data_IF_742539991105
#
_entry.id   IF_742539991105
#
_cell.length_a   1.000
_cell.length_b   1.000
_cell.length_c   1.000
_cell.angle_alpha   90.00
_cell.angle_beta   90.00
_cell.angle_gamma   90.00
#
_symmetry.space_group_name_H-M   'P 1'
#
loop_
_entity.id
_entity.type
_entity.pdbx_description
1 polymer ?
#
# COMPACT_ATOMS: atom_id res chain seq x y z
N UNK A 1 17.58 -25.90 3.79
CA UNK A 1 16.55 -24.89 3.60
C UNK A 1 16.01 -23.88 4.58
N UNK A 2 15.28 -22.96 4.22
CA UNK A 2 14.97 -21.79 5.16
C UNK A 2 13.94 -22.30 5.75
N UNK A 3 13.05 -22.99 5.95
CA UNK A 3 12.53 -23.96 6.86
C UNK A 3 13.52 -24.65 8.36
N UNK A 4 14.00 -24.73 7.77
CA UNK A 4 15.25 -25.85 9.05
C UNK A 4 15.76 -24.69 9.89
N UNK A 5 15.11 -23.48 9.65
CA UNK A 5 15.58 -22.29 10.48
C UNK A 5 14.69 -21.51 11.04
N UNK A 6 13.17 -22.18 11.27
CA UNK A 6 12.13 -21.88 11.69
C UNK A 6 11.63 -20.37 10.38
N UNK A 7 11.91 -20.31 9.53
CA UNK A 7 11.52 -19.35 8.52
C UNK A 7 10.71 -19.44 8.04
N UNK A 8 9.33 -18.17 7.61
CA UNK A 8 8.49 -18.49 6.55
C UNK A 8 8.90 -17.61 5.39
N UNK A 9 8.97 -18.34 3.79
CA UNK A 9 8.87 -18.01 2.44
C UNK A 9 8.44 -16.77 2.44
N UNK A 10 8.41 -15.69 1.85
CA UNK A 10 7.82 -15.19 0.84
C UNK A 10 8.23 -14.97 -0.04
N UNK A 11 7.43 -14.17 -1.44
CA UNK A 11 7.49 -13.92 -2.66
C UNK A 11 6.92 -12.29 -2.94
N UNK A 12 8.32 -11.65 -3.76
CA UNK A 12 8.14 -10.50 -4.00
C UNK A 12 8.23 -10.64 -5.33
N UNK A 13 7.13 -9.49 -5.84
CA UNK A 13 7.06 -9.92 -7.58
C UNK A 13 6.97 -8.51 -8.19
N UNK A 14 7.43 -7.48 -9.08
CA UNK A 14 6.85 -6.91 -10.08
C UNK A 14 5.54 -7.05 -11.07
N UNK A 15 5.60 -8.45 -11.29
CA UNK A 15 4.46 -8.81 -11.93
C UNK A 15 3.46 -9.59 -11.51
N UNK A 16 1.98 -9.31 -11.06
CA UNK A 16 1.28 -9.23 -9.92
C UNK A 16 0.69 -10.77 -10.46
N UNK A 17 0.71 -11.41 -11.90
CA UNK A 17 0.36 -12.48 -12.24
C UNK A 17 1.39 -14.01 -11.45
N UNK A 18 2.50 -13.75 -11.08
CA UNK A 18 3.39 -14.70 -10.38
C UNK A 18 2.78 -14.91 -9.44
N UNK A 19 1.97 -14.21 -8.61
CA UNK A 19 0.73 -14.81 -7.62
C UNK A 19 -0.06 -15.71 -8.38
N UNK A 20 -0.76 -15.86 -9.20
CA UNK A 20 -1.78 -16.94 -9.37
C UNK A 20 -0.87 -17.97 -9.96
N UNK A 21 0.51 -17.94 -10.27
CA UNK A 21 1.22 -19.33 -11.19
C UNK A 21 2.00 -19.87 -9.37
N UNK A 22 2.52 -19.20 -8.48
CA UNK A 22 2.62 -19.89 -7.24
C UNK A 22 1.55 -20.61 -6.23
N UNK A 23 -0.01 -19.55 -6.62
CA UNK A 23 -1.35 -20.52 -6.15
C UNK A 23 -1.52 -21.91 -7.09
N UNK A 24 -1.48 -21.63 -8.18
CA UNK A 24 -1.86 -22.44 -8.63
C UNK A 24 -0.56 -23.53 -8.67
N UNK A 25 0.45 -23.77 -8.74
CA UNK A 25 1.35 -24.76 -8.58
C UNK A 25 1.63 -25.07 -7.05
N UNK A 26 0.96 -24.50 -6.31
CA UNK A 26 1.79 -24.56 -4.61
C UNK A 26 2.58 -24.54 -4.56
N UNK A 27 3.22 -23.52 -4.56
CA UNK A 27 4.44 -23.37 -4.43
C UNK A 27 4.77 -22.49 -2.97
N UNK A 28 5.69 -22.94 -2.41
CA UNK A 28 6.06 -23.08 -1.07
C UNK A 28 5.78 -21.47 -0.62
N UNK A 29 4.93 -20.70 -0.10
CA UNK A 29 5.04 -19.29 0.18
C UNK A 29 4.01 -18.61 1.29
N UNK A 30 4.44 -18.14 2.15
CA UNK A 30 3.44 -17.69 2.95
C UNK A 30 2.89 -16.21 2.83
N UNK A 31 3.97 -15.47 2.21
CA UNK A 31 2.67 -13.85 2.07
C UNK A 31 3.73 -13.96 0.33
N UNK A 32 2.58 -12.57 0.04
CA UNK A 32 3.34 -12.05 -1.45
C UNK A 32 3.63 -10.57 -0.82
N UNK A 33 4.57 -9.81 -1.93
CA UNK A 33 4.69 -8.45 -2.05
C UNK A 33 4.85 -7.98 -3.39
N UNK A 34 3.82 -7.08 -3.65
CA UNK A 34 3.47 -6.46 -4.80
C UNK A 34 2.95 -5.46 -4.93
N UNK A 35 3.13 -4.54 -6.40
CA UNK A 35 2.72 -3.00 -6.20
C UNK A 35 1.38 -2.94 -6.54
N UNK A 36 0.61 -2.23 -5.66
CA UNK A 36 -0.37 -1.58 -5.48
C UNK A 36 -1.09 -0.46 -5.56
N UNK A 37 -1.24 0.32 -6.27
CA UNK A 37 -1.12 1.93 -6.22
C UNK A 37 -1.91 2.37 -7.72
N UNK A 38 -3.11 3.84 -7.13
CA UNK A 38 -4.28 4.19 -7.78
C UNK A 38 -4.10 4.83 -9.02
N UNK A 39 -2.64 4.91 -9.46
CA UNK A 39 -2.02 5.70 -10.56
C UNK A 39 -1.59 4.66 -11.32
N UNK A 40 -1.70 3.12 -11.53
CA UNK A 40 -1.50 2.15 -12.06
C UNK A 40 0.57 2.42 -12.05
N UNK A 41 1.40 3.10 -11.43
CA UNK A 41 2.69 3.05 -11.65
C UNK A 41 3.62 2.33 -11.69
N UNK A 42 4.41 1.65 -12.00
CA UNK A 42 5.32 0.18 -12.31
C UNK A 42 4.18 -0.89 -12.25
N UNK A 43 2.71 -0.97 -12.48
CA UNK A 43 1.83 -1.73 -12.80
C UNK A 43 1.76 -2.24 -14.43
N UNK A 44 2.22 -2.76 -15.08
CA UNK A 44 2.23 -3.49 -16.41
C UNK A 44 0.43 -4.16 -16.78
N UNK A 45 -0.17 -4.45 -15.81
CA UNK A 45 -1.86 -4.71 -15.63
C UNK A 45 -2.44 -3.52 -15.21
N UNK A 46 -3.51 -3.40 -15.35
CA UNK A 46 -4.50 -2.23 -15.12
C UNK A 46 -5.06 -2.71 -13.72
N UNK A 47 -5.18 -1.19 -12.93
CA UNK A 47 -5.46 -1.83 -11.19
C UNK A 47 -6.49 -2.35 -10.81
N UNK A 48 -7.39 -2.41 -11.80
CA UNK A 48 -8.67 -3.22 -11.51
C UNK A 48 -8.43 -4.96 -11.77
N UNK A 49 -7.63 -4.97 -12.72
CA UNK A 49 -6.84 -6.59 -12.63
C UNK A 49 -5.72 -7.37 -11.28
N UNK A 50 -5.02 -6.11 -11.01
CA UNK A 50 -3.82 -6.50 -10.15
C UNK A 50 -4.94 -6.52 -8.83
N UNK A 51 -5.95 -5.63 -8.58
CA UNK A 51 -6.97 -5.76 -7.65
C UNK A 51 -7.69 -6.92 -7.39
N UNK A 52 -8.23 -7.43 -8.71
CA UNK A 52 -8.56 -9.28 -8.52
C UNK A 52 -7.66 -10.04 -8.60
N UNK A 53 -6.50 -10.12 -8.75
CA UNK A 53 -5.18 -10.77 -8.48
C UNK A 53 -5.00 -10.78 -6.95
N UNK A 54 -5.26 -9.85 -6.48
CA UNK A 54 -4.90 -9.63 -4.60
C UNK A 54 -5.75 -10.32 -4.24
N UNK A 55 -7.54 -9.86 -4.83
CA UNK A 55 -8.34 -10.35 -3.47
C UNK A 55 -8.74 -11.91 -3.46
N UNK A 56 -8.01 -12.75 -5.10
CA UNK A 56 -8.06 -14.49 -5.05
C UNK A 56 -6.74 -14.43 -4.37
N UNK A 57 -5.63 -14.04 -4.16
CA UNK A 57 -4.43 -14.67 -3.50
C UNK A 57 -5.02 -16.01 -2.66
N UNK A 58 -3.96 -16.73 -2.32
CA UNK A 58 -4.19 -17.57 -1.44
C UNK A 58 -3.75 -17.23 0.12
N UNK A 59 -3.03 -16.62 0.22
CA UNK A 59 -1.86 -16.20 1.25
C UNK A 59 -2.17 -14.28 0.91
N UNK A 60 -1.86 -13.72 2.38
CA UNK A 60 -2.38 -12.17 2.59
C UNK A 60 -1.21 -11.42 1.43
N UNK A 61 -1.27 -10.54 0.97
CA UNK A 61 -1.06 -9.29 0.21
C UNK A 61 0.35 -8.11 0.92
N UNK A 62 1.32 -7.83 0.80
CA UNK A 62 1.80 -6.67 1.35
C UNK A 62 1.95 -5.76 -0.27
N UNK A 63 0.86 -4.73 0.08
CA UNK A 63 1.22 -4.34 -1.27
C UNK A 63 1.84 -2.89 -0.62
N UNK A 64 2.67 -2.78 -1.84
CA UNK A 64 4.25 -1.74 -1.86
C UNK A 64 3.76 -0.81 -2.91
N UNK A 65 4.65 0.32 -3.16
CA UNK A 65 4.20 1.76 -3.09
C UNK A 65 2.88 2.50 -3.65
N UNK A 66 2.35 2.62 -2.46
CA UNK A 66 0.89 3.14 -2.29
C UNK A 66 1.13 4.39 -3.10
N UNK A 67 2.08 5.53 -2.76
CA UNK A 67 2.32 6.60 -3.57
C UNK A 67 2.70 6.61 -4.91
N UNK A 68 2.75 5.56 -5.51
CA UNK A 68 3.48 5.59 -6.59
C UNK A 68 5.10 6.27 -6.94
N UNK A 69 5.72 5.90 -5.82
CA UNK A 69 7.21 6.76 -6.03
C UNK A 69 6.93 8.12 -5.75
N UNK A 70 6.02 8.31 -4.66
CA UNK A 70 5.90 9.83 -4.35
C UNK A 70 5.10 10.97 -5.76
N UNK A 71 4.37 10.02 -6.64
CA UNK A 71 3.58 10.98 -7.64
C UNK A 71 2.25 11.18 -7.18
N UNK A 72 2.07 10.42 -5.65
CA UNK A 72 0.61 10.79 -5.24
C UNK A 72 0.72 11.17 -3.55
N UNK A 73 -0.03 11.78 -3.17
CA UNK A 73 -0.32 12.47 -2.04
C UNK A 73 -0.53 11.33 -0.70
N UNK A 74 0.14 11.60 0.10
CA UNK A 74 -0.06 10.58 0.92
C UNK A 74 -1.36 10.33 1.48
N UNK A 75 -2.57 11.16 1.93
CA UNK A 75 -3.34 11.17 1.47
C UNK A 75 -4.34 9.89 0.62
N UNK A 76 -3.97 10.41 -0.42
CA UNK A 76 -5.00 9.80 -2.31
C UNK A 76 -4.34 8.41 -2.22
N UNK A 77 -2.92 8.11 -2.30
CA UNK A 77 -2.13 6.62 -2.17
C UNK A 77 -3.15 5.68 -1.06
N UNK A 78 -2.94 6.03 0.22
CA UNK A 78 -3.35 5.02 1.05
C UNK A 78 -4.73 5.33 1.56
N UNK A 79 -5.79 6.24 0.99
CA UNK A 79 -7.44 6.28 1.23
C UNK A 79 -7.58 4.95 0.05
N UNK A 80 -6.98 5.30 -1.59
CA UNK A 80 -7.01 4.27 -2.22
C UNK A 80 -6.72 2.81 -1.86
N UNK A 81 -5.06 2.39 -1.57
CA UNK A 81 -5.16 0.81 -0.92
C UNK A 81 -5.68 0.68 0.20
N UNK A 82 -5.88 1.50 1.19
CA UNK A 82 -6.88 1.17 2.21
C UNK A 82 -8.04 0.57 2.16
N UNK A 83 -8.51 1.08 1.11
CA UNK A 83 -10.08 1.37 0.77
C UNK A 83 -10.64 0.03 -0.25
N UNK A 84 -9.20 -0.88 -0.53
CA UNK A 84 -9.21 -1.94 -1.86
C UNK A 84 -9.08 -3.09 -1.74
N UNK A 85 -7.69 -2.86 -0.66
CA UNK A 85 -7.31 -4.41 0.10
C UNK A 85 -7.73 -4.69 0.84
N UNK A 86 -7.39 -6.56 1.18
CA UNK A 86 -8.50 -7.00 2.42
C UNK A 86 -8.12 -6.81 3.38
N UNK A 87 -8.47 -6.88 4.43
CA UNK A 87 -8.65 -7.10 6.19
C UNK A 87 -7.48 -7.86 6.25
N UNK A 88 -6.80 -9.12 5.74
CA UNK A 88 -6.09 -9.87 6.15
C UNK A 88 -4.36 -9.05 5.22
N UNK A 89 -4.97 -7.87 4.24
CA UNK A 89 -3.48 -7.66 3.29
C UNK A 89 -2.72 -6.67 4.05
N UNK A 90 -1.05 -6.17 4.25
CA UNK A 90 -0.80 -5.32 4.69
C UNK A 90 -0.33 -4.18 3.63
N UNK A 91 -0.34 -2.82 4.09
CA UNK A 91 0.64 -1.94 2.85
C UNK A 91 1.77 -1.70 3.73
N UNK A 92 3.40 -1.43 2.86
CA UNK A 92 4.16 -1.15 3.17
C UNK A 92 4.70 0.30 2.59
N UNK A 93 5.01 1.12 3.01
CA UNK A 93 5.52 2.63 3.23
C UNK A 93 6.60 2.81 3.35
N UNK A 94 7.65 3.26 1.85
CA UNK A 94 9.05 3.65 2.46
C UNK A 94 9.43 5.13 3.03
N UNK A 95 9.72 5.44 4.01
CA UNK A 95 10.22 6.56 4.66
C UNK A 95 11.68 6.58 5.22
N UNK A 96 11.59 8.18 4.55
CA UNK A 96 13.15 8.75 4.87
C UNK A 96 13.76 9.60 6.08
N UNK A 97 12.23 9.86 6.50
CA UNK A 97 12.21 10.55 7.99
C UNK A 97 11.50 9.75 8.95
N UNK A 98 11.54 10.27 10.37
CA UNK A 98 10.69 9.56 11.41
C UNK A 98 9.31 10.80 11.16
N UNK A 99 8.78 11.83 10.30
CA UNK A 99 8.44 12.91 10.41
C UNK A 99 7.21 12.15 9.39
N UNK A 100 7.95 11.84 7.89
CA UNK A 100 7.46 10.71 6.82
C UNK A 100 6.44 9.81 7.46
N UNK A 101 7.10 8.90 8.35
CA UNK A 101 6.75 7.93 9.38
C UNK A 101 5.35 8.16 9.82
N UNK A 102 5.43 9.21 10.74
CA UNK A 102 4.05 9.64 11.68
C UNK A 102 3.15 10.24 10.81
N UNK A 103 3.53 10.84 9.58
CA UNK A 103 2.61 11.53 8.69
C UNK A 103 2.01 10.24 8.24
N UNK A 104 2.03 9.41 7.52
CA UNK A 104 2.25 8.14 6.83
C UNK A 104 0.69 7.34 7.73
N UNK A 105 1.46 7.33 8.89
CA UNK A 105 0.68 6.81 9.91
C UNK A 105 -0.47 7.29 10.14
N UNK A 106 -0.19 8.60 10.62
CA UNK A 106 -1.79 9.40 10.61
C UNK A 106 -2.71 9.32 10.03
N UNK A 107 -2.38 9.96 7.98
CA UNK A 107 -3.48 9.14 7.31
C UNK A 107 -4.10 7.51 7.28
N UNK A 108 -3.17 6.93 7.24
CA UNK A 108 -3.47 5.29 7.71
C UNK A 108 -4.63 5.51 8.78
N UNK A 109 -3.96 5.36 10.15
CA UNK A 109 -5.23 5.68 10.68
C UNK A 109 -6.56 6.62 10.57
N UNK A 110 -6.39 7.91 10.07
CA UNK A 110 -7.58 8.61 9.93
C UNK A 110 -8.40 7.55 8.87
N UNK A 111 -7.78 7.47 8.06
CA UNK A 111 -8.73 6.73 6.77
C UNK A 111 -9.04 5.31 7.42
N UNK A 112 -9.04 4.18 8.03
CA UNK A 112 -9.20 3.18 8.56
C UNK A 112 -10.59 3.62 9.64
N UNK A 113 -9.96 4.40 10.62
CA UNK A 113 -11.33 4.96 11.86
C UNK A 113 -12.15 5.82 11.14
N UNK A 114 -12.45 6.47 9.95
CA UNK A 114 -13.26 7.36 9.31
C UNK A 114 -13.19 8.75 9.89
N UNK A 115 -12.23 9.08 10.45
CA UNK A 115 -11.86 10.57 11.06
C UNK A 115 -11.44 11.65 9.67
N UNK A 116 -11.28 12.96 10.35
CA UNK A 116 -9.98 13.76 9.96
C UNK A 116 -9.34 13.35 10.31
N UNK A 117 -8.03 13.56 9.20
CA UNK A 117 -6.08 13.38 9.87
C UNK A 117 -6.24 15.02 11.12
N UNK A 118 -5.04 14.67 11.39
CA UNK A 118 -4.52 15.95 12.01
C UNK A 118 -3.20 16.13 11.31
N UNK A 119 -2.77 16.25 10.76
CA UNK A 119 -2.01 16.43 10.13
C UNK A 119 -1.50 18.06 9.28
N UNK A 120 -0.35 18.63 9.52
CA UNK A 120 -0.51 20.26 9.46
C UNK A 120 0.59 20.21 8.11
N UNK A 121 -0.70 20.41 7.40
CA UNK A 121 -0.70 21.50 6.02
C UNK A 121 0.58 22.30 5.86
N UNK A 122 1.29 21.79 5.00
CA UNK A 122 2.37 23.23 4.60
C UNK A 122 1.29 24.60 4.23
N UNK A 123 1.66 26.17 5.01
CA UNK A 123 1.21 27.19 4.68
C UNK A 123 1.80 27.87 3.51
N UNK A 124 1.54 28.28 2.72
CA UNK A 124 1.97 29.10 1.71
C UNK A 124 0.84 30.29 1.83
N UNK A 125 1.60 31.45 1.23
CA UNK A 125 0.58 33.00 1.02
C UNK A 125 -0.77 32.79 0.16
N UNK A 126 -0.83 31.48 -0.76
CA UNK A 126 -1.60 31.13 -1.63
C UNK A 126 -3.20 30.50 -0.71
N UNK A 127 -2.58 29.97 0.30
CA UNK A 127 -3.06 28.94 1.55
C UNK A 127 -4.52 29.59 2.09
N UNK A 128 -3.55 30.90 2.43
CA UNK A 128 -4.23 31.91 3.73
C UNK A 128 -5.89 31.92 3.55
N UNK A 129 -6.37 31.72 2.29
CA UNK A 129 -7.91 32.20 2.27
C UNK A 129 -8.29 30.83 2.49
N UNK A 130 -7.84 29.58 2.85
CA UNK A 130 -8.01 28.28 2.95
C UNK A 130 -7.87 28.26 4.81
N UNK A 131 -7.10 29.29 5.65
CA UNK A 131 -6.91 28.32 7.05
C UNK A 131 -7.31 30.19 7.88
N UNK A 132 -8.69 31.09 6.97
CA UNK A 132 -9.12 32.38 7.99
C UNK A 132 -9.87 31.79 8.57
N UNK A 133 -9.98 31.69 9.68
CA UNK A 133 -11.45 31.26 10.37
C UNK A 133 -10.92 29.39 11.11
N UNK A 134 -9.68 29.00 11.04
CA UNK A 134 -9.55 28.22 12.31
C UNK A 134 -8.83 28.86 13.52
#
# INVERSE_FOLDING_TARGET
MIRDRGMLPGLSTHMPETIIYADESGLDVETYISIYNAAGFLMHLEVDWVHRIIWNAKHPVIAIKPMAAGRLLPLVGLAFVWATVRDTDMVAVGTSTPDEAREVIEFSRSILERRSDRVELQKTRSKQTATTGQ
#
